data_IF_152731088610
#
_entry.id   IF_152731088610
#
_cell.length_a   1.000
_cell.length_b   1.000
_cell.length_c   1.000
_cell.angle_alpha   90.00
_cell.angle_beta   90.00
_cell.angle_gamma   90.00
#
_symmetry.space_group_name_H-M   'P 1'
#
loop_
_entity.id
_entity.type
_entity.pdbx_description
1 polymer ?
#
# COMPACT_ATOMS: atom_id res chain seq x y z
N UNK A 1 2.43 -10.25 -9.43
CA UNK A 1 2.78 -8.92 -9.77
C UNK A 1 3.66 -7.77 -8.87
N UNK A 2 3.75 -6.48 -9.06
CA UNK A 2 4.97 -5.90 -8.37
C UNK A 2 3.67 -5.80 -6.97
N UNK A 3 2.98 -4.54 -7.51
CA UNK A 3 2.13 -4.42 -6.45
C UNK A 3 1.57 -5.84 -5.00
N UNK A 4 1.55 -6.82 -5.79
CA UNK A 4 0.73 -8.00 -5.14
C UNK A 4 2.05 -8.82 -4.43
N UNK A 5 3.10 -8.46 -4.42
CA UNK A 5 4.53 -8.89 -3.99
C UNK A 5 4.52 -7.72 -2.87
N UNK A 6 4.28 -6.56 -2.91
CA UNK A 6 4.37 -5.80 -1.63
C UNK A 6 3.36 -5.90 -0.55
N UNK A 7 2.38 -6.01 -1.22
CA UNK A 7 0.82 -6.22 -0.65
C UNK A 7 0.90 -7.85 0.08
N UNK A 8 1.50 -8.45 0.26
CA UNK A 8 1.58 -9.89 0.61
C UNK A 8 3.01 -9.65 1.77
N UNK A 9 4.27 -8.30 1.65
CA UNK A 9 4.86 -8.60 2.73
C UNK A 9 4.60 -7.26 3.68
N UNK A 10 3.01 -6.45 3.75
CA UNK A 10 2.42 -5.77 4.60
C UNK A 10 1.35 -6.22 4.86
N UNK A 11 1.07 -7.15 4.97
CA UNK A 11 -0.80 -7.89 5.79
C UNK A 11 -1.38 -7.60 4.57
N UNK A 12 -0.96 -8.05 2.80
CA UNK A 12 -2.40 -7.97 2.00
C UNK A 12 -2.71 -6.75 1.74
N UNK A 13 -3.96 -6.88 0.72
CA UNK A 13 -4.37 -5.46 0.38
C UNK A 13 -4.68 -4.47 1.45
N UNK A 14 -4.94 -4.98 2.80
CA UNK A 14 -5.62 -4.02 3.30
C UNK A 14 -4.35 -3.43 4.40
N UNK A 15 -3.22 -4.11 4.79
CA UNK A 15 -1.97 -3.45 5.04
C UNK A 15 -1.43 -2.24 3.88
N UNK A 16 -1.61 -2.38 2.53
CA UNK A 16 -1.22 -0.96 1.55
C UNK A 16 -2.17 0.13 1.89
N UNK A 17 -3.92 -0.02 2.33
CA UNK A 17 -4.24 0.98 2.89
C UNK A 17 -3.91 2.22 3.59
N UNK A 18 -3.29 3.45 3.06
CA UNK A 18 -3.68 4.81 4.41
C UNK A 18 -5.28 5.22 4.74
N UNK A 19 -5.24 4.78 6.43
CA UNK A 19 -6.22 5.02 6.92
C UNK A 19 -6.53 6.68 7.11
N UNK A 20 -5.69 7.02 6.58
CA UNK A 20 -5.55 8.65 6.38
C UNK A 20 -5.77 9.45 5.36
N UNK A 21 -5.79 8.64 4.26
CA UNK A 21 -6.28 9.12 3.20
C UNK A 21 -7.13 10.34 3.24
N UNK A 22 -7.27 11.48 2.35
CA UNK A 22 -7.91 12.21 2.75
C UNK A 22 -9.39 11.99 1.38
N UNK A 23 -9.50 11.44 0.86
CA UNK A 23 -10.40 10.97 -0.29
C UNK A 23 -11.54 9.55 0.69
N UNK A 24 -12.09 10.03 1.42
CA UNK A 24 -12.85 9.08 2.45
C UNK A 24 -13.71 8.41 1.73
N UNK A 25 -14.27 8.67 0.38
CA UNK A 25 -15.36 8.19 -0.72
C UNK A 25 -14.66 6.65 -1.54
N UNK A 26 -13.26 7.38 -1.83
CA UNK A 26 -12.31 6.42 -2.17
C UNK A 26 -11.96 5.32 -1.11
N UNK A 27 -11.70 5.19 0.12
CA UNK A 27 -11.40 4.85 1.29
C UNK A 27 -12.51 3.76 1.34
N UNK A 28 -13.80 4.35 1.80
CA UNK A 28 -14.39 3.56 1.94
C UNK A 28 -15.03 2.76 0.95
N UNK A 29 -14.80 3.19 -0.61
CA UNK A 29 -15.12 1.93 -1.89
C UNK A 29 -13.92 0.73 -1.72
N UNK A 30 -13.14 0.78 -1.12
CA UNK A 30 -12.02 0.21 -1.15
C UNK A 30 -12.02 -0.92 -0.23
N UNK A 31 -12.37 -0.30 0.82
CA UNK A 31 -12.84 -1.10 2.33
C UNK A 31 -13.77 -2.26 2.14
N UNK A 32 -14.87 -1.68 1.52
CA UNK A 32 -16.18 -2.65 1.20
C UNK A 32 -16.63 -3.40 0.11
N UNK A 33 -15.53 -2.97 -0.95
CA UNK A 33 -16.25 -4.14 -2.29
C UNK A 33 -15.63 -5.65 -1.64
N UNK A 34 -16.06 -6.34 -2.15
CA UNK A 34 -15.78 -7.42 -2.54
C UNK A 34 -14.25 -8.11 -3.34
N UNK A 35 -13.79 -7.06 -4.34
CA UNK A 35 -12.77 -7.38 -5.43
C UNK A 35 -11.86 -6.55 -5.16
N UNK A 36 -11.50 -6.45 -3.96
CA UNK A 36 -10.16 -5.30 -3.43
C UNK A 36 -9.43 -5.20 -4.23
N UNK A 37 -8.55 -5.95 -5.20
CA UNK A 37 -7.76 -5.86 -5.81
C UNK A 37 -7.58 -4.89 -7.32
N UNK A 38 -9.03 -5.17 -8.03
CA UNK A 38 -9.26 -3.90 -8.67
C UNK A 38 -9.69 -2.49 -8.53
N UNK A 39 -10.48 -2.42 -7.63
CA UNK A 39 -11.12 -1.32 -6.65
C UNK A 39 -9.61 -0.62 -6.04
N UNK A 40 -8.59 -0.96 -5.47
CA UNK A 40 -7.34 -0.46 -5.12
C UNK A 40 -7.01 -0.17 -6.64
N UNK A 41 -6.94 -0.41 -7.11
CA UNK A 41 -5.66 -0.31 -8.49
C UNK A 41 -6.47 0.81 -9.36
N UNK A 42 -7.85 1.23 -9.30
CA UNK A 42 -8.48 1.88 -9.94
C UNK A 42 -8.45 3.59 -8.44
N UNK A 43 -7.92 3.16 -7.57
CA UNK A 43 -8.38 3.83 -6.80
C UNK A 43 -7.13 4.54 -5.29
N UNK A 44 -5.72 4.51 -6.36
CA UNK A 44 -4.41 4.82 -6.03
C UNK A 44 -4.02 5.25 -5.24
N UNK A 45 -4.70 6.47 -4.89
CA UNK A 45 -4.50 7.19 -4.14
C UNK A 45 -4.92 7.01 -2.35
N UNK A 46 -5.63 5.75 -2.17
CA UNK A 46 -5.91 5.67 -1.24
C UNK A 46 -4.93 4.41 -0.63
N UNK A 47 -3.60 4.15 -1.52
CA UNK A 47 -2.19 3.37 -1.00
C UNK A 47 -1.29 4.30 0.03
N UNK A 48 -0.95 3.87 1.01
CA UNK A 48 0.07 4.42 2.15
C UNK A 48 1.25 4.70 0.80
N UNK A 49 1.59 5.77 1.14
CA UNK A 49 2.84 6.77 0.42
C UNK A 49 4.10 7.28 1.35
N UNK A 50 5.20 7.11 1.22
CA UNK A 50 5.71 6.50 -0.49
C UNK A 50 5.93 4.99 -0.45
N UNK A 51 5.84 4.13 -1.05
CA UNK A 51 6.09 2.75 -1.24
C UNK A 51 7.56 2.99 -1.36
N UNK A 52 8.48 2.32 -1.07
CA UNK A 52 9.50 2.32 -1.21
C UNK A 52 10.18 1.03 -1.39
N UNK A 53 10.92 0.23 -2.30
CA UNK A 53 11.56 -1.08 -2.70
C UNK A 53 12.88 -0.92 -2.59
N UNK A 54 13.65 -1.94 -1.89
CA UNK A 54 14.77 -2.59 -2.39
C UNK A 54 14.87 -4.18 -2.70
N UNK A 55 14.94 -4.42 -3.63
CA UNK A 55 14.81 -6.18 -4.03
C UNK A 55 13.36 -7.07 -3.21
N UNK A 56 13.17 -7.37 -2.34
CA UNK A 56 12.28 -8.21 -1.82
C UNK A 56 11.93 -7.29 -0.72
N UNK A 57 12.35 -6.61 -0.37
CA UNK A 57 12.26 -5.65 0.64
C UNK A 57 11.16 -4.50 0.39
N UNK A 58 10.45 -3.88 1.37
CA UNK A 58 9.65 -2.97 0.81
C UNK A 58 9.50 -2.10 2.32
N UNK A 59 9.04 -0.56 1.64
CA UNK A 59 8.07 -0.28 3.31
C UNK A 59 7.15 0.78 2.87
N UNK A 60 6.07 0.97 3.38
CA UNK A 60 4.90 1.83 3.29
C UNK A 60 4.79 3.25 4.55
N UNK A 61 5.05 4.03 3.59
CA UNK A 61 5.55 5.56 4.50
C UNK A 61 6.64 5.69 4.66
N UNK A 62 6.81 7.36 4.84
CA UNK A 62 8.08 7.18 5.47
C UNK A 62 9.34 6.35 6.28
N UNK A 63 10.25 5.88 5.96
CA UNK A 63 11.33 4.95 6.87
C UNK A 63 12.43 5.28 7.26
N UNK A 64 12.89 6.46 6.76
CA UNK A 64 14.59 6.33 6.39
C UNK A 64 15.52 5.73 7.25
N UNK A 65 15.02 5.10 8.53
CA UNK A 65 16.41 4.53 9.31
C UNK A 65 16.06 3.10 8.97
N UNK A 66 14.96 2.42 8.18
CA UNK A 66 14.69 1.31 7.65
C UNK A 66 16.52 1.58 6.20
N UNK A 67 16.08 2.29 5.10
CA UNK A 67 16.50 2.95 4.13
C UNK A 67 17.90 2.88 4.38
N UNK A 68 18.68 3.24 5.06
CA UNK A 68 19.78 3.33 5.26
C UNK A 68 20.71 2.01 6.08
N UNK A 69 19.48 0.88 6.29
CA UNK A 69 20.19 -0.12 6.80
C UNK A 69 20.32 -1.07 5.33
N UNK A 70 19.66 -0.71 4.15
CA UNK A 70 19.28 -1.18 2.74
C UNK A 70 21.09 -1.78 2.47
N UNK A 71 21.52 -2.40 1.66
CA UNK A 71 22.57 -2.77 1.16
C UNK A 71 22.12 -2.63 -0.37
#
# INVERSE_FOLDING_TARGET
GEFQSVAKAHGGIDGMINPECKDKDALARVNYMADKLETILENQQVIKTPVVRNGKESTLGYEPDIWKGWQ
#
